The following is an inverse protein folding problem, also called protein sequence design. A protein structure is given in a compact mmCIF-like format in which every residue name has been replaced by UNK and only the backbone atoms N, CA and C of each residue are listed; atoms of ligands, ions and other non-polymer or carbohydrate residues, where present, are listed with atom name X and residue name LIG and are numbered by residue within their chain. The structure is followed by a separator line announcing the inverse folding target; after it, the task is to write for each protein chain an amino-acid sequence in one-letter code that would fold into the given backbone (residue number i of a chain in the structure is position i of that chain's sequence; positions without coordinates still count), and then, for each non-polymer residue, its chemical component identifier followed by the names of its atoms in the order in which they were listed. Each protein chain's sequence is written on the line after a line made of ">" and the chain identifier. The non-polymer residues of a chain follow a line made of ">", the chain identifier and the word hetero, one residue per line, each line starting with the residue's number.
data_IF_775183176186
#
_entry.id   IF_775183176186
#
_cell.length_a   1.000
_cell.length_b   1.000
_cell.length_c   1.000
_cell.angle_alpha   90.00
_cell.angle_beta   90.00
_cell.angle_gamma   90.00
#
_symmetry.space_group_name_H-M   'P 1'
#
loop_
_entity.id
_entity.type
_entity.pdbx_description
1 polymer ?
#
# COMPACT_ATOMS: atom_id res chain seq x y z
N UNK A 1 -15.23 0.96 -1.29
CA UNK A 1 -13.93 0.93 -0.50
C UNK A 1 -12.61 0.59 -0.78
N UNK A 2 -11.68 1.74 -0.94
CA UNK A 2 -10.38 1.24 -1.95
C UNK A 2 -9.54 0.76 -1.00
N UNK A 3 -8.61 -0.26 -1.15
CA UNK A 3 -7.84 -1.36 -0.11
C UNK A 3 -6.88 -0.07 0.24
N UNK A 4 -6.46 -0.85 1.74
CA UNK A 4 -5.01 0.04 2.12
C UNK A 4 -5.39 -0.86 3.61
N UNK A 5 -4.26 0.26 4.31
CA UNK A 5 -3.55 -0.42 5.70
C UNK A 5 -4.49 0.55 6.74
N UNK A 6 -5.52 -0.48 7.21
CA UNK A 6 -6.74 0.73 8.16
C UNK A 6 -7.72 -0.78 9.03
N UNK A 7 -7.63 -0.18 10.13
CA UNK A 7 -9.03 -1.04 10.84
C UNK A 7 -10.07 -0.24 10.55
N UNK A 8 -11.07 -1.50 10.37
CA UNK A 8 -12.67 -0.62 10.66
C UNK A 8 -13.26 -0.74 11.77
N UNK A 9 -14.02 0.40 11.98
CA UNK A 9 -14.65 0.55 13.11
C UNK A 9 -16.60 0.29 13.12
N UNK A 10 -16.97 1.18 13.44
CA UNK A 10 -18.40 1.15 13.14
C UNK A 10 -19.23 2.65 12.40
N UNK A 11 -19.40 1.71 11.08
CA UNK A 11 -19.99 2.75 9.82
C UNK A 11 -20.57 3.97 10.24
N UNK A 12 -21.36 4.27 11.27
CA UNK A 12 -22.08 5.01 11.83
C UNK A 12 -21.42 5.94 12.62
N UNK A 13 -20.65 6.04 12.72
CA UNK A 13 -19.30 6.88 13.32
C UNK A 13 -18.98 8.39 12.49
N UNK A 14 -18.74 9.62 13.02
CA UNK A 14 -18.28 10.35 12.28
C UNK A 14 -17.03 10.13 11.77
N UNK A 15 -15.81 9.89 12.53
CA UNK A 15 -14.74 10.07 12.79
C UNK A 15 -13.69 9.36 12.10
N UNK A 16 -13.06 9.34 11.36
CA UNK A 16 -12.31 8.87 10.50
C UNK A 16 -10.82 9.37 11.48
N UNK A 17 -9.70 8.61 11.33
CA UNK A 17 -8.31 8.95 11.75
C UNK A 17 -7.17 8.48 11.07
N UNK A 18 -6.35 9.50 10.67
CA UNK A 18 -5.45 8.91 9.57
C UNK A 18 -4.09 9.03 10.91
N UNK A 19 -3.13 8.04 10.92
CA UNK A 19 -1.96 7.96 11.78
C UNK A 19 -0.83 8.46 10.92
N UNK A 20 -1.08 9.11 9.46
CA UNK A 20 0.01 9.61 8.38
C UNK A 20 0.51 8.38 8.43
N UNK A 21 2.38 8.50 8.93
CA UNK A 21 3.37 7.65 8.56
C UNK A 21 3.38 6.92 9.46
N UNK A 22 2.71 6.88 10.89
CA UNK A 22 2.91 6.14 12.15
C UNK A 22 2.43 4.83 12.07
N UNK A 23 2.94 3.93 11.93
CA UNK A 23 2.24 2.50 11.85
C UNK A 23 2.14 2.01 13.11
N UNK A 24 3.30 2.28 14.04
CA UNK A 24 3.49 1.87 15.34
C UNK A 24 2.13 2.12 16.42
N UNK A 25 1.82 3.95 15.98
CA UNK A 25 1.08 4.65 16.28
C UNK A 25 -0.55 4.21 15.88
N UNK A 26 -0.31 3.14 14.93
CA UNK A 26 -1.87 2.67 14.24
C UNK A 26 -1.68 1.79 15.35
N UNK A 27 -0.94 0.66 15.58
CA UNK A 27 -0.86 -0.10 16.20
C UNK A 27 -1.62 -0.09 17.73
N UNK A 28 -0.83 0.87 17.96
CA UNK A 28 -1.77 0.95 19.33
C UNK A 28 -2.46 1.77 19.61
N UNK A 29 -3.47 2.41 19.06
CA UNK A 29 -4.56 3.29 18.93
C UNK A 29 -5.63 2.09 18.49
N UNK A 30 -5.03 1.08 17.58
CA UNK A 30 -6.31 0.13 16.96
C UNK A 30 -6.20 -0.82 18.47
N UNK A 31 -5.78 -0.96 19.35
CA UNK A 31 -5.66 -2.20 20.28
C UNK A 31 -5.92 -1.45 21.73
N UNK A 32 -6.34 -0.17 21.62
CA UNK A 32 -6.88 0.29 22.94
C UNK A 32 -8.67 1.15 22.82
N UNK A 33 -8.30 1.90 21.31
CA UNK A 33 -9.48 2.70 20.73
C UNK A 33 -10.71 1.83 20.54
N UNK A 34 -12.08 2.03 21.47
CA UNK A 34 -12.72 0.84 20.90
C UNK A 34 -13.42 1.58 19.54
N UNK A 35 -14.05 0.23 19.07
CA UNK A 35 -14.46 -0.31 17.58
C UNK A 35 -15.38 1.08 17.25
N UNK A 36 -16.37 0.98 18.36
CA UNK A 36 -17.62 2.19 18.25
C UNK A 36 -17.05 3.61 18.25
N UNK A 37 -15.71 4.09 18.08
CA UNK A 37 -15.17 5.84 18.48
C UNK A 37 -15.36 5.81 17.05
N UNK A 38 -14.89 5.02 16.25
CA UNK A 38 -14.22 5.72 14.43
C UNK A 38 -14.67 4.90 13.82
N UNK A 39 -14.91 5.35 12.41
CA UNK A 39 -15.00 4.68 11.29
C UNK A 39 -14.29 3.76 10.94
N UNK A 40 -13.03 4.65 10.29
CA UNK A 40 -12.05 3.73 9.78
C UNK A 40 -11.11 4.46 10.66
N UNK A 41 -9.81 3.77 10.70
CA UNK A 41 -8.63 4.44 11.42
C UNK A 41 -7.10 3.54 10.56
N UNK A 42 -6.21 4.33 10.04
CA UNK A 42 -5.45 4.17 9.24
C UNK A 42 -4.07 5.10 9.01
N UNK A 43 -3.59 4.69 8.16
CA UNK A 43 -2.48 4.94 8.04
C UNK A 43 -2.30 6.11 6.44
N UNK A 44 -1.24 6.80 6.01
CA UNK A 44 -1.53 7.94 5.01
C UNK A 44 0.00 7.75 4.64
N UNK A 45 0.17 7.12 3.62
CA UNK A 45 2.19 7.65 3.77
C UNK A 45 2.45 8.01 2.28
N UNK A 46 1.31 8.43 1.21
CA UNK A 46 1.78 8.78 -0.06
C UNK A 46 1.33 10.25 -0.11
N UNK A 47 1.93 10.78 -1.14
CA UNK A 47 1.16 12.65 -0.73
C UNK A 47 0.24 12.10 -2.14
N UNK A 48 0.42 11.69 -2.95
CA UNK A 48 -0.67 11.11 -4.01
C UNK A 48 -1.91 10.05 -3.55
N UNK A 49 -1.45 9.12 -4.11
CA UNK A 49 -2.38 7.67 -3.88
C UNK A 49 -2.98 7.62 -2.32
N UNK A 50 -1.97 7.37 -1.78
CA UNK A 50 -2.36 7.86 -0.33
C UNK A 50 -3.64 8.25 0.03
N UNK A 51 -3.62 9.78 -0.42
CA UNK A 51 -3.88 11.19 -0.06
C UNK A 51 -5.87 10.92 -0.74
N UNK A 52 -5.50 10.26 -2.00
CA UNK A 52 -6.36 10.15 -3.13
C UNK A 52 -7.39 8.69 -2.79
N UNK A 53 -7.13 7.75 -1.81
CA UNK A 53 -7.67 6.53 -1.33
C UNK A 53 -8.21 6.48 -0.14
N UNK A 54 -7.39 7.73 1.18
CA UNK A 54 -7.98 8.59 1.96
C UNK A 54 -9.39 9.36 2.27
N UNK A 55 -9.47 10.09 1.02
CA UNK A 55 -10.97 11.53 0.44
C UNK A 55 -11.80 10.30 -0.25
N UNK A 56 -11.37 9.39 -0.72
CA UNK A 56 -12.51 8.26 -1.74
C UNK A 56 -12.93 7.33 -0.28
N UNK A 57 -12.56 6.96 0.41
CA UNK A 57 -12.89 6.45 1.81
C UNK A 57 -13.57 6.90 2.53
N UNK A 58 -13.47 8.30 2.73
CA UNK A 58 -13.96 8.97 3.61
C UNK A 58 -15.70 9.72 2.95
N UNK A 59 -15.29 9.90 1.81
CA UNK A 59 -16.76 10.16 0.60
C UNK A 59 -17.62 9.47 0.75
N UNK A 60 -16.74 7.98 0.51
CA UNK A 60 -17.96 6.42 0.33
C UNK A 60 -18.76 6.39 1.81
N UNK A 61 -18.16 7.29 2.99
CA UNK A 61 -19.13 6.69 4.28
C UNK A 61 -19.65 8.22 4.67
N UNK A 62 -21.07 8.82 4.25
CA UNK A 62 -21.85 10.03 4.66
C UNK A 62 -21.67 10.08 6.06
N UNK A 63 -21.39 9.33 6.82
CA UNK A 63 -21.72 9.58 8.55
C UNK A 63 -20.12 10.50 8.69
N UNK A 64 -19.09 10.37 7.73
CA UNK A 64 -17.90 10.41 8.19
C UNK A 64 -17.62 12.36 7.99
N UNK A 65 -17.66 13.06 9.17
CA UNK A 65 -17.80 14.48 9.22
C UNK A 65 -16.50 14.90 9.39
N UNK A 66 -15.19 14.14 10.81
CA UNK A 66 -14.44 14.89 10.95
C UNK A 66 -12.85 13.60 10.82
N UNK A 67 -12.31 14.44 10.12
CA UNK A 67 -10.94 13.62 9.81
C UNK A 67 -9.63 14.34 10.76
N UNK A 68 -9.33 13.24 11.67
CA UNK A 68 -8.35 13.60 12.49
C UNK A 68 -6.93 13.33 12.02
N UNK A 69 -6.28 14.10 11.83
CA UNK A 69 -4.49 13.12 11.75
C UNK A 69 -3.56 13.59 12.71
N UNK A 70 -2.78 12.72 12.79
CA UNK A 70 -1.97 12.18 14.04
C UNK A 70 -1.07 11.42 13.49
N UNK A 71 -0.49 11.13 14.84
CA UNK A 71 0.90 10.28 14.91
C UNK A 71 2.21 11.44 13.59
N UNK A 72 3.29 11.05 13.23
CA UNK A 72 4.36 11.47 12.52
C UNK A 72 4.34 11.36 11.77
N UNK A 73 4.52 11.84 10.68
CA UNK A 73 4.26 12.21 9.37
C UNK A 73 6.01 11.57 8.91
N UNK A 74 5.66 11.73 7.25
CA UNK A 74 7.28 11.43 6.61
C UNK A 74 8.01 12.37 6.90
N UNK A 75 9.13 12.77 6.77
CA UNK A 75 10.60 13.91 6.85
C UNK A 75 10.54 14.17 5.32
N UNK A 76 10.32 13.13 4.47
CA UNK A 76 10.87 13.40 3.17
C UNK A 76 9.75 13.88 2.32
N UNK A 77 8.40 13.10 2.59
CA UNK A 77 7.18 13.44 1.71
C UNK A 77 6.24 13.72 2.74
N UNK A 78 5.95 14.53 3.62
CA UNK A 78 4.58 14.73 4.41
C UNK A 78 3.42 14.99 3.49
N UNK A 79 2.46 14.26 4.49
CA UNK A 79 1.14 14.65 3.99
C UNK A 79 0.14 14.88 4.07
N UNK A 80 -0.10 15.59 5.71
CA UNK A 80 -0.60 16.09 6.24
C UNK A 80 -0.55 17.54 5.54
N UNK A 81 0.22 18.65 5.33
CA UNK A 81 -0.07 19.53 4.04
C UNK A 81 -0.66 19.34 3.37
N UNK A 82 -0.86 18.17 2.50
CA UNK A 82 -1.23 17.80 0.96
C UNK A 82 -3.06 17.68 1.31
N UNK A 83 -3.58 16.84 2.60
CA UNK A 83 -4.85 17.04 3.15
C UNK A 83 -4.75 18.72 3.45
N UNK A 84 -4.18 19.06 4.17
CA UNK A 84 -4.75 20.59 4.47
C UNK A 84 -5.21 21.26 3.57
N UNK A 85 -3.97 21.58 2.37
CA UNK A 85 -4.48 22.23 1.25
C UNK A 85 -5.21 21.50 0.03
N UNK A 86 -5.52 20.37 0.41
CA UNK A 86 -6.63 19.87 -0.40
C UNK A 86 -7.97 20.56 0.33
N UNK A 87 -8.60 20.19 1.91
CA UNK A 87 -9.51 20.43 2.78
C UNK A 87 -9.93 22.34 2.47
N UNK A 88 -9.00 23.21 2.32
CA UNK A 88 -8.79 24.81 2.30
C UNK A 88 -9.23 25.06 0.70
N UNK A 89 -8.39 24.48 -0.41
CA UNK A 89 -7.87 25.20 -1.63
C UNK A 89 -8.59 24.11 -2.92
N UNK A 90 -8.57 23.10 -2.73
CA UNK A 90 -9.44 22.12 -3.29
C UNK A 90 -8.00 21.48 -4.42
N UNK A 91 -8.54 21.44 -5.48
CA UNK A 91 -7.64 20.75 -6.85
C UNK A 91 -7.93 22.09 -8.13
N UNK A 92 -6.78 22.44 -8.95
CA UNK A 92 -6.96 23.55 -9.71
C UNK A 92 -7.40 22.04 -11.18
N UNK A 93 -7.66 23.05 -11.93
CA UNK A 93 -8.40 22.20 -13.26
C UNK A 93 -7.65 20.92 -13.73
N UNK A 94 -6.23 20.89 -13.61
CA UNK A 94 -5.64 19.90 -14.14
C UNK A 94 -5.20 18.66 -12.85
N UNK A 95 -6.12 18.88 -11.98
CA UNK A 95 -6.37 17.88 -10.91
C UNK A 95 -5.18 17.88 -9.76
N UNK A 96 -4.43 19.29 -9.92
CA UNK A 96 -3.16 19.34 -8.79
C UNK A 96 -3.64 20.23 -7.20
N UNK A 97 -2.68 19.95 -6.35
CA UNK A 97 -2.59 20.62 -5.07
C UNK A 97 -1.13 21.30 -5.34
N UNK A 98 -1.08 22.68 -4.84
CA UNK A 98 0.07 23.16 -4.44
C UNK A 98 0.49 23.02 -3.18
N UNK A 99 1.06 22.88 -2.93
CA UNK A 99 1.92 22.49 -1.31
C UNK A 99 3.34 22.85 -1.29
N UNK A 100 3.56 24.12 -0.13
CA UNK A 100 4.91 24.68 -0.45
C UNK A 100 5.52 24.72 -1.66
N UNK A 101 4.84 24.97 -2.04
CA UNK A 101 5.39 25.65 -3.61
C UNK A 101 5.59 24.27 -4.43
N UNK A 102 5.66 23.53 -3.98
CA UNK A 102 5.26 21.84 -5.00
C UNK A 102 4.04 21.65 -5.21
N UNK A 103 3.83 21.07 -6.56
CA UNK A 103 2.72 20.36 -7.39
C UNK A 103 2.66 19.11 -6.85
N UNK A 104 1.25 18.61 -6.38
CA UNK A 104 1.13 17.26 -6.17
C UNK A 104 -0.40 17.23 -7.34
N UNK A 105 -0.09 16.22 -8.16
CA UNK A 105 -1.04 15.35 -9.11
C UNK A 105 -2.08 14.48 -8.23
N UNK A 106 -3.42 14.66 -7.73
CA UNK A 106 -4.42 13.68 -7.69
C UNK A 106 -5.04 13.36 -8.71
N UNK A 107 -4.61 12.75 -9.26
CA UNK A 107 -5.62 11.64 -11.09
C UNK A 107 -7.07 11.57 -10.70
N UNK A 108 -6.74 10.58 -9.53
CA UNK A 108 -7.88 10.29 -9.11
C UNK A 108 -9.23 10.62 -8.80
N UNK A 109 -9.06 11.73 -8.38
CA UNK A 109 -10.30 12.68 -7.90
C UNK A 109 -10.54 13.51 -8.90
N UNK A 110 -11.91 13.30 -8.83
CA UNK A 110 -12.72 14.77 -9.16
C UNK A 110 -12.91 16.20 -8.52
N UNK A 111 -12.90 17.23 -9.36
CA UNK A 111 -13.27 18.16 -8.63
C UNK A 111 -14.59 18.19 -7.50
N UNK A 112 -15.38 17.54 -8.06
CA UNK A 112 -16.91 17.16 -7.42
C UNK A 112 -16.45 16.24 -6.01
N UNK A 113 -15.45 15.52 -6.27
CA UNK A 113 -15.23 14.39 -4.98
C UNK A 113 -14.42 15.04 -4.19
N UNK A 114 -13.50 16.44 -4.71
CA UNK A 114 -12.88 16.98 -3.59
C UNK A 114 -14.21 18.20 -2.97
N UNK A 115 -14.68 18.80 -3.77
CA UNK A 115 -15.35 19.75 -3.16
C UNK A 115 -16.46 19.06 -2.36
N UNK A 116 -16.96 17.78 -1.98
CA UNK A 116 -17.68 16.90 -1.38
C UNK A 116 -17.33 16.65 -0.10
N UNK A 117 -15.92 16.69 -0.40
CA UNK A 117 -14.60 15.95 0.82
C UNK A 117 -15.10 17.43 1.84
N UNK A 118 -13.96 18.60 1.40
CA UNK A 118 -14.18 20.10 1.41
C UNK A 118 -15.59 20.42 2.10
N UNK A 119 -16.70 20.27 2.11
CA UNK A 119 -17.84 20.77 2.29
C UNK A 119 -18.27 20.50 3.72
N UNK A 120 -18.00 19.00 3.39
CA UNK A 120 -18.67 17.65 4.89
C UNK A 120 -17.86 17.68 5.51
N UNK A 121 -16.03 17.33 5.07
CA UNK A 121 -15.13 16.98 6.41
C UNK A 121 -14.08 18.07 7.28
N UNK A 122 -14.47 18.21 8.26
CA UNK A 122 -13.68 19.18 9.50
C UNK A 122 -12.41 18.33 9.52
N UNK A 123 -11.25 19.04 9.39
CA UNK A 123 -9.80 18.34 9.55
C UNK A 123 -9.29 19.03 11.19
N UNK A 124 -9.70 17.47 11.95
CA UNK A 124 -8.47 18.18 12.90
C UNK A 124 -7.22 18.02 13.13
N UNK A 125 -6.36 18.81 13.02
CA UNK A 125 -4.97 18.43 12.98
C UNK A 125 -4.51 18.06 14.20
N UNK A 126 -3.21 17.26 14.22
CA UNK A 126 -2.63 16.77 15.03
C UNK A 126 -1.49 16.38 14.59
N UNK A 127 -0.78 16.11 13.61
CA UNK A 127 0.07 16.29 13.37
C UNK A 127 1.84 16.40 14.27
N UNK A 128 1.98 14.99 14.56
CA UNK A 128 3.45 14.95 15.15
C UNK A 128 3.07 14.26 16.81
N UNK A 129 1.25 14.77 17.25
CA UNK A 129 1.28 14.06 18.46
C UNK A 129 1.14 12.70 18.21
N UNK A 130 2.42 11.97 19.24
CA UNK A 130 1.83 10.61 19.41
C UNK A 130 1.73 10.11 20.74
N UNK A 131 0.92 11.03 21.54
CA UNK A 131 0.34 10.56 22.78
C UNK A 131 -0.85 9.97 22.72
N UNK A 132 -0.99 8.22 22.95
CA UNK A 132 -2.43 7.70 22.60
C UNK A 132 -3.56 8.33 23.28
N UNK A 133 -3.34 8.65 25.04
CA UNK A 133 -4.36 9.29 26.12
C UNK A 133 -4.82 10.35 25.10
N UNK A 134 -3.80 11.52 24.84
CA UNK A 134 -4.30 12.87 23.80
C UNK A 134 -5.71 12.57 23.01
N UNK A 135 -5.21 11.69 22.44
CA UNK A 135 -6.04 11.35 20.82
C UNK A 135 -7.44 10.48 21.63
N UNK A 136 -7.38 9.69 22.89
CA UNK A 136 -7.98 8.78 23.26
C UNK A 136 -8.97 9.88 23.76
N UNK A 137 -8.75 10.66 24.57
CA UNK A 137 -9.82 11.77 25.32
C UNK A 137 -10.54 12.86 24.43
N UNK A 138 -9.56 13.44 22.99
CA UNK A 138 -10.01 13.76 22.30
C UNK A 138 -11.21 12.80 21.92
N UNK A 139 -11.07 11.95 21.05
CA UNK A 139 -12.77 11.33 20.64
C UNK A 139 -13.39 10.91 21.28
N UNK A 140 -13.45 10.83 22.83
CA UNK A 140 -14.20 10.71 23.61
C UNK A 140 -14.75 12.21 24.00
N UNK A 141 -14.22 13.17 23.78
CA UNK A 141 -14.97 14.61 23.88
C UNK A 141 -15.48 14.88 22.86
N UNK A 142 -15.64 14.56 21.76
CA UNK A 142 -16.10 15.06 20.22
C UNK A 142 -17.69 14.27 20.11
N UNK A 143 -18.54 15.01 20.40
CA UNK A 143 -19.61 14.76 20.06
C UNK A 143 -20.62 14.40 18.64
N UNK A 144 -21.36 13.07 18.89
CA UNK A 144 -21.16 12.50 17.27
C UNK A 144 -22.81 13.47 16.69
N UNK A 145 -22.87 14.23 15.62
CA UNK A 145 -23.63 15.08 15.27
C UNK A 145 -24.67 14.09 15.08
N UNK A 146 -25.53 14.70 15.17
CA UNK A 146 -27.17 14.27 14.74
C UNK A 146 -27.11 13.60 13.38
N UNK A 147 -27.73 12.14 13.27
CA UNK A 147 -27.98 11.76 12.04
C UNK A 147 -28.51 11.96 10.90
N UNK A 148 -27.52 12.92 10.05
CA UNK A 148 -28.74 13.03 8.96
C UNK A 148 -27.64 12.43 7.90
N UNK A 149 -27.71 11.28 7.33
CA UNK A 149 -27.04 10.73 6.22
C UNK A 149 -27.60 11.06 4.95
N UNK A 150 -26.63 12.38 4.28
CA UNK A 150 -26.65 12.38 2.65
C UNK A 150 -26.62 11.41 1.88
N UNK A 151 -27.11 11.03 0.87
CA UNK A 151 -26.94 10.20 -0.12
C UNK A 151 -24.92 10.34 -0.05
N UNK A 152 -24.33 9.26 0.15
CA UNK A 152 -23.09 9.02 0.00
C UNK A 152 -22.37 9.29 -1.28
N UNK A 153 -21.41 10.00 -1.97
CA UNK A 153 -21.15 10.47 -3.16
C UNK A 153 -20.53 8.78 -3.38
N UNK A 154 -21.52 8.76 -4.46
CA UNK A 154 -20.55 7.73 -5.59
C UNK A 154 -19.90 8.15 -5.94
N UNK A 155 -18.54 8.42 -6.16
CA UNK A 155 -17.65 8.45 -6.90
C UNK A 155 -18.00 7.66 -7.95
N UNK A 156 -17.90 8.96 -9.55
CA UNK A 156 -17.72 8.40 -11.04
C UNK A 156 -17.12 7.29 -10.98
N UNK A 157 -17.86 6.09 -12.03
CA UNK A 157 -17.41 4.76 -12.06
C UNK A 157 -15.58 5.18 -12.39
N UNK A 158 -14.40 4.27 -11.82
CA UNK A 158 -13.07 4.28 -12.13
C UNK A 158 -13.38 3.89 -12.84
N UNK A 159 -12.49 4.31 -14.41
CA UNK A 159 -12.49 3.60 -15.66
C UNK A 159 -11.20 2.76 -15.78
N UNK A 160 -11.03 1.86 -14.63
CA UNK A 160 -10.18 0.47 -14.65
C UNK A 160 -10.97 -0.54 -14.54
N UNK A 161 -10.24 -1.75 -14.82
CA UNK A 161 -10.95 -3.06 -14.58
C UNK A 161 -10.23 -3.68 -13.71
N UNK A 162 -11.87 -4.09 -12.79
CA UNK A 162 -11.39 -5.40 -11.50
C UNK A 162 -11.66 -6.37 -12.38
N UNK A 163 -10.44 -7.40 -12.01
CA UNK A 163 -10.38 -8.77 -12.32
C UNK A 163 -10.14 -9.47 -11.46
N UNK A 164 -10.52 -10.53 -10.98
CA UNK A 164 -10.60 -11.54 -10.12
C UNK A 164 -9.69 -12.93 -10.19
N UNK A 165 -8.31 -12.81 -10.65
CA UNK A 165 -7.71 -13.81 -11.05
C UNK A 165 -8.30 -15.08 -11.06
N UNK A 166 -7.64 -15.85 -12.25
CA UNK A 166 -7.77 -17.42 -12.34
C UNK A 166 -6.62 -18.12 -12.62
N UNK A 167 -6.59 -19.19 -11.74
CA UNK A 167 -5.06 -19.93 -12.02
C UNK A 167 -5.85 -21.05 -13.38
N UNK A 168 -4.17 -20.96 -13.71
CA UNK A 168 -3.98 -21.72 -15.36
C UNK A 168 -3.33 -23.16 -14.92
N UNK A 169 -3.39 -24.05 -15.30
CA UNK A 169 -2.37 -25.45 -14.24
C UNK A 169 -1.89 -26.00 -15.67
N UNK A 170 -1.80 -25.12 -17.34
CA UNK A 170 -0.70 -25.42 -18.35
C UNK A 170 0.78 -25.46 -17.81
N UNK A 171 1.32 -26.07 -17.82
CA UNK A 171 3.10 -25.84 -17.76
C UNK A 171 3.63 -26.12 -18.95
N UNK A 172 4.33 -24.60 -19.72
CA UNK A 172 4.52 -24.15 -20.11
C UNK A 172 5.93 -24.39 -20.55
N UNK A 173 6.95 -25.06 -20.61
CA UNK A 173 7.93 -25.02 -20.34
C UNK A 173 8.96 -23.90 -21.37
N UNK A 174 10.08 -22.79 -21.14
CA UNK A 174 10.76 -21.51 -21.42
C UNK A 174 12.14 -22.25 -22.94
N UNK A 175 11.56 -21.72 -24.43
CA UNK A 175 12.60 -22.41 -24.89
C UNK A 175 13.79 -21.83 -24.24
N UNK A 176 13.97 -21.32 -23.79
CA UNK A 176 15.51 -21.22 -23.38
C UNK A 176 15.80 -22.21 -22.32
N UNK A 177 15.28 -23.06 -21.36
CA UNK A 177 15.26 -23.98 -20.60
C UNK A 177 14.98 -23.63 -19.55
N UNK A 178 15.79 -24.26 -18.10
CA UNK A 178 15.22 -24.33 -16.74
C UNK A 178 16.02 -23.70 -15.59
N UNK A 179 16.14 -23.55 -14.50
CA UNK A 179 16.82 -23.83 -13.56
C UNK A 179 16.72 -24.53 -12.21
N UNK A 180 17.82 -24.68 -11.73
CA UNK A 180 18.07 -25.01 -10.58
C UNK A 180 18.79 -24.27 -9.46
N UNK A 181 18.15 -24.29 -8.42
CA UNK A 181 18.53 -23.74 -7.57
C UNK A 181 18.95 -24.15 -6.24
N UNK A 182 20.07 -24.00 -5.71
CA UNK A 182 20.55 -24.24 -4.51
C UNK A 182 21.31 -23.17 -3.46
N UNK A 183 21.47 -23.43 -2.39
CA UNK A 183 21.69 -22.62 -1.07
C UNK A 183 23.06 -23.06 -0.88
N UNK A 184 24.55 -22.22 -0.79
CA UNK A 184 25.81 -22.81 0.02
C UNK A 184 25.52 -22.26 0.89
N UNK A 185 25.55 -22.23 1.97
CA UNK A 185 25.39 -22.22 3.32
C UNK A 185 26.78 -21.94 3.99
N UNK A 186 27.76 -22.43 3.08
CA UNK A 186 28.82 -22.24 3.84
C UNK A 186 29.88 -20.87 3.12
N UNK A 187 29.30 -20.18 1.97
CA UNK A 187 29.74 -19.26 1.79
C UNK A 187 28.81 -17.77 1.92
N UNK A 188 27.57 -18.22 2.37
CA UNK A 188 26.45 -17.58 2.45
C UNK A 188 26.16 -17.29 1.42
N UNK A 189 25.73 -17.62 0.56
CA UNK A 189 25.18 -17.53 -1.18
C UNK A 189 24.02 -18.72 -1.88
N UNK A 190 23.48 -18.54 -2.19
CA UNK A 190 22.52 -18.94 -3.52
C UNK A 190 23.45 -19.00 -4.81
N UNK A 191 22.99 -20.08 -5.07
CA UNK A 191 23.58 -20.83 -6.30
C UNK A 191 22.12 -21.07 -7.50
N UNK A 192 22.31 -20.45 -8.72
CA UNK A 192 21.66 -20.64 -9.98
C UNK A 192 22.41 -21.16 -10.80
N UNK A 193 21.61 -22.17 -11.42
CA UNK A 193 22.13 -22.89 -12.42
C UNK A 193 21.33 -22.91 -13.59
N UNK A 194 21.55 -23.03 -14.73
CA UNK A 194 20.88 -22.78 -16.19
C UNK A 194 21.05 -23.97 -17.10
N UNK A 195 19.91 -24.47 -17.39
CA UNK A 195 19.76 -25.71 -18.17
C UNK A 195 19.34 -25.43 -19.53
N UNK A 196 19.83 -25.76 -20.64
CA UNK A 196 19.19 -25.84 -22.33
C UNK A 196 18.05 -26.54 -22.20
N UNK A 197 16.90 -26.71 -22.93
CA UNK A 197 16.33 -27.65 -23.22
C UNK A 197 16.60 -29.57 -23.54
N UNK A 198 17.99 -29.09 -23.73
CA UNK A 198 18.47 -30.74 -24.02
C UNK A 198 19.11 -30.82 -22.49
N UNK A 199 19.37 -30.37 -21.66
CA UNK A 199 19.78 -30.64 -20.19
C UNK A 199 20.89 -30.34 -20.12
N UNK A 200 21.84 -29.18 -20.41
CA UNK A 200 23.03 -29.23 -20.79
C UNK A 200 23.12 -27.59 -19.91
N UNK A 201 24.09 -27.87 -19.08
CA UNK A 201 24.21 -26.42 -18.21
C UNK A 201 25.07 -25.88 -19.28
N UNK A 202 24.32 -24.42 -19.09
CA UNK A 202 25.13 -23.29 -19.62
C UNK A 202 25.19 -22.41 -19.00
N UNK A 203 25.01 -21.56 -17.51
CA UNK A 203 25.29 -20.83 -16.99
C UNK A 203 25.04 -21.28 -15.50
N UNK A 204 26.23 -20.77 -14.57
CA UNK A 204 25.89 -20.53 -13.05
C UNK A 204 26.03 -19.24 -12.50
N UNK A 205 25.18 -18.95 -12.03
CA UNK A 205 24.87 -17.28 -11.42
C UNK A 205 24.91 -17.87 -9.92
N UNK A 206 25.57 -17.24 -8.77
CA UNK A 206 25.98 -17.13 -7.29
C UNK A 206 26.06 -15.53 -7.08
N UNK A 207 25.17 -15.26 -6.01
CA UNK A 207 25.20 -13.86 -5.75
C UNK A 207 24.26 -14.27 -4.07
N UNK A 208 24.28 -13.11 -3.20
CA UNK A 208 24.16 -12.86 -1.67
C UNK A 208 22.21 -12.54 -2.16
N UNK A 209 21.70 -12.41 -2.89
CA UNK A 209 20.63 -11.67 -3.00
C UNK A 209 19.95 -12.11 -4.40
N UNK A 210 18.33 -12.52 -4.00
CA UNK A 210 17.39 -13.21 -5.51
C UNK A 210 17.89 -11.75 -6.67
N UNK A 211 17.48 -10.62 -6.20
CA UNK A 211 17.63 -9.36 -6.80
C UNK A 211 19.49 -9.44 -8.13
N UNK A 212 20.44 -9.91 -7.14
CA UNK A 212 21.53 -9.48 -8.03
C UNK A 212 21.04 -11.03 -8.80
N UNK A 213 20.88 -11.73 -8.60
CA UNK A 213 20.82 -13.23 -9.12
C UNK A 213 20.08 -12.92 -10.74
N UNK A 214 18.09 -12.73 -10.26
CA UNK A 214 17.58 -12.48 -11.32
C UNK A 214 17.58 -11.30 -12.55
N UNK A 215 18.70 -10.74 -11.85
CA UNK A 215 18.98 -9.10 -13.05
C UNK A 215 20.14 -9.30 -14.19
N UNK A 216 21.19 -10.68 -13.44
CA UNK A 216 21.79 -11.11 -14.30
C UNK A 216 21.58 -12.09 -15.16
N UNK A 217 20.38 -12.85 -14.94
CA UNK A 217 19.93 -13.78 -15.68
C UNK A 217 19.25 -12.90 -17.20
N UNK A 218 18.17 -12.41 -16.39
CA UNK A 218 17.99 -10.88 -17.40
C UNK A 218 18.85 -10.41 -18.35
N UNK A 219 19.52 -9.71 -17.43
CA UNK A 219 20.75 -9.25 -18.56
C UNK A 219 21.55 -10.11 -19.94
N UNK A 220 22.01 -11.64 -19.26
CA UNK A 220 22.37 -12.43 -20.32
C UNK A 220 21.84 -13.49 -20.70
N UNK A 221 20.10 -13.12 -20.64
CA UNK A 221 18.78 -13.43 -22.14
C UNK A 221 18.46 -15.14 -21.63
N UNK A 222 18.56 -15.47 -20.55
CA UNK A 222 18.67 -17.16 -20.64
C UNK A 222 17.15 -17.60 -20.11
N UNK A 223 16.50 -16.36 -20.33
CA UNK A 223 14.56 -16.92 -20.52
C UNK A 223 14.00 -15.99 -20.98
N UNK A 224 12.73 -16.62 -21.58
CA UNK A 224 12.06 -15.88 -22.28
C UNK A 224 10.93 -15.77 -22.31
N UNK A 225 10.40 -16.22 -21.81
CA UNK A 225 9.12 -16.23 -20.84
C UNK A 225 8.73 -15.73 -19.67
N UNK A 226 7.92 -14.60 -19.05
CA UNK A 226 7.46 -13.81 -18.37
C UNK A 226 6.96 -14.38 -16.87
N UNK A 227 5.87 -15.39 -17.12
CA UNK A 227 5.66 -16.30 -16.38
C UNK A 227 6.81 -17.42 -15.44
N UNK A 228 7.96 -17.67 -16.21
CA UNK A 228 8.85 -18.17 -15.85
C UNK A 228 9.67 -17.44 -15.50
N UNK A 229 9.56 -16.14 -15.89
CA UNK A 229 10.55 -14.84 -14.89
C UNK A 229 9.78 -14.45 -13.35
N UNK A 230 8.80 -14.67 -13.12
CA UNK A 230 8.16 -14.67 -11.79
C UNK A 230 8.38 -15.75 -11.11
N UNK A 231 8.16 -16.66 -11.48
CA UNK A 231 8.54 -18.56 -10.82
C UNK A 231 10.01 -18.29 -10.63
N UNK A 232 10.87 -17.89 -11.34
CA UNK A 232 12.25 -18.02 -11.27
C UNK A 232 12.23 -16.44 -9.74
N UNK A 233 11.98 -15.57 -9.89
CA UNK A 233 11.28 -14.33 -8.99
C UNK A 233 11.20 -15.20 -6.94
N UNK A 234 10.33 -15.74 -7.44
CA UNK A 234 9.43 -16.11 -6.61
C UNK A 234 10.56 -17.43 -5.66
N UNK A 235 11.04 -18.61 -6.51
CA UNK A 235 11.98 -19.37 -5.92
C UNK A 235 13.50 -18.93 -5.20
N UNK A 236 14.06 -17.29 -6.15
CA UNK A 236 14.96 -16.96 -5.85
C UNK A 236 14.93 -16.45 -4.36
N UNK A 237 13.55 -15.60 -4.22
CA UNK A 237 13.31 -14.95 -2.92
C UNK A 237 12.83 -16.18 -1.63
N UNK A 238 12.46 -17.39 -1.71
CA UNK A 238 12.29 -18.05 -1.30
C UNK A 238 13.73 -18.73 -0.93
N UNK A 239 14.68 -18.78 -1.67
CA UNK A 239 16.05 -19.14 -1.40
C UNK A 239 16.90 -18.27 -0.49
N UNK A 240 16.32 -17.11 -0.69
CA UNK A 240 17.23 -15.63 -0.02
C UNK A 240 16.53 -15.73 1.17
N UNK A 241 15.22 -16.12 1.95
CA UNK A 241 14.52 -16.23 3.17
C UNK A 241 15.18 -17.05 3.64
N UNK A 242 15.31 -18.48 3.26
CA UNK A 242 15.72 -19.60 3.59
C UNK A 242 17.86 -19.35 4.08
N UNK A 243 18.09 -18.86 2.89
CA UNK A 243 19.18 -18.34 3.24
C UNK A 243 19.89 -17.59 4.92
N UNK A 244 18.89 -16.23 4.70
CA UNK A 244 19.04 -15.33 5.88
C UNK A 244 18.39 -15.89 7.48
N UNK A 245 17.52 -16.98 7.29
CA UNK A 245 16.94 -17.64 8.47
C UNK A 245 17.02 -18.97 9.21
N UNK A 246 17.72 -19.28 8.06
CA UNK A 246 18.88 -20.87 8.65
C UNK A 246 17.98 -21.74 8.07
N UNK A 247 16.35 -21.77 7.24
CA UNK A 247 15.89 -22.70 7.48
C UNK A 247 15.63 -23.44 5.84
N UNK A 248 15.21 -24.82 6.08
CA UNK A 248 15.48 -25.57 4.80
C UNK A 248 14.91 -24.94 3.30
N UNK A 249 15.53 -25.07 2.40
CA UNK A 249 14.74 -24.65 1.01
C UNK A 249 14.97 -26.10 -0.21
N UNK A 250 13.76 -26.52 -0.33
CA UNK A 250 13.76 -27.34 -1.48
C UNK A 250 12.54 -26.13 -2.49
N UNK A 251 13.42 -26.35 -3.94
CA UNK A 251 12.47 -26.12 -4.67
C UNK A 251 11.25 -26.92 -5.49
N UNK A 252 10.16 -25.47 -5.78
CA UNK A 252 8.72 -26.29 -5.79
C UNK A 252 9.16 -26.96 -7.54
N UNK A 253 8.01 -28.44 -7.66
CA UNK A 253 8.38 -28.50 -9.41
C UNK A 253 6.91 -27.73 -9.87
N UNK A 254 7.76 -27.00 -10.55
CA UNK A 254 6.80 -26.90 -11.52
C UNK A 254 5.81 -27.85 -12.73
#
# INVERSE_FOLDING_TARGET
>A
MEPGDYVIGDPSSSIAISTLSDEEFLKQLASRLARNKYAILGVTRTRNIGVEKLVRNIAANPHITRLILAGRDSSTSPVAPVIMELSRHGISGDGSVRVQGREVRLRNLSADDVDEFRSRVRIIDMSGVRDAEVLLNLVEGLEQPPHQPTAGHRYAGTDYARITAQDDDQVVLDDRGFFIIYIDRGNGRIICEHYDTSGRKTAEISGSTARAIYKTVVRMGLLSRLDHAAYLGRELARAECALAEGSEYVQDRA
#
